data_IF_377060540427
#
_entry.id   IF_377060540427
#
_cell.length_a   1.000
_cell.length_b   1.000
_cell.length_c   1.000
_cell.angle_alpha   90.00
_cell.angle_beta   90.00
_cell.angle_gamma   90.00
#
_symmetry.space_group_name_H-M   'P 1'
#
loop_
_entity.id
_entity.type
_entity.pdbx_description
1 polymer ?
#
# COMPACT_ATOMS: atom_id res chain seq x y z
N UNK A 1 -11.20 -39.79 -2.93
CA UNK A 1 -9.87 -38.63 -3.45
C UNK A 1 -9.06 -39.13 -2.41
N UNK A 2 -7.92 -39.97 -2.66
CA UNK A 2 -6.33 -39.97 -1.77
C UNK A 2 -5.69 -38.78 -1.96
N UNK A 3 -5.25 -38.87 -0.87
CA UNK A 3 -4.07 -37.80 -0.70
C UNK A 3 -3.05 -37.62 -1.62
N UNK A 4 -3.13 -38.66 -2.24
CA UNK A 4 -1.96 -38.98 -3.84
C UNK A 4 -2.83 -38.38 -4.95
N UNK A 5 -3.83 -37.95 -4.49
CA UNK A 5 -4.47 -37.90 -5.96
C UNK A 5 -4.53 -36.07 -5.98
N UNK A 6 -4.06 -35.70 -5.24
CA UNK A 6 -4.11 -34.11 -5.09
C UNK A 6 -2.44 -33.61 -5.11
N UNK A 7 -2.81 -32.09 -6.02
CA UNK A 7 -1.56 -31.39 -6.27
C UNK A 7 -1.45 -29.97 -5.49
N UNK A 8 -0.28 -30.01 -5.59
CA UNK A 8 0.11 -28.19 -4.91
C UNK A 8 0.43 -27.18 -6.55
N UNK A 9 -0.04 -26.03 -6.07
CA UNK A 9 0.11 -24.96 -7.24
C UNK A 9 0.72 -24.36 -6.54
N UNK A 10 1.88 -23.79 -7.29
CA UNK A 10 2.61 -22.76 -6.30
C UNK A 10 2.30 -21.56 -6.84
N UNK A 11 1.45 -20.66 -7.33
CA UNK A 11 0.71 -20.25 -7.33
C UNK A 11 0.17 -19.96 -6.02
N UNK A 12 -0.82 -20.46 -6.02
CA UNK A 12 -1.90 -20.81 -5.08
C UNK A 12 -1.27 -20.71 -3.58
N UNK A 13 -0.23 -21.65 -3.39
CA UNK A 13 0.80 -21.82 -1.91
C UNK A 13 1.11 -20.54 -1.57
N UNK A 14 1.73 -19.41 -3.10
CA UNK A 14 2.39 -18.33 -2.36
C UNK A 14 1.59 -17.59 -2.08
N UNK A 15 0.17 -17.38 -2.28
CA UNK A 15 -0.83 -16.69 -1.57
C UNK A 15 -1.05 -16.51 -0.25
N UNK A 16 -0.80 -18.45 0.28
CA UNK A 16 -1.20 -18.35 1.84
C UNK A 16 -0.17 -17.61 2.54
N UNK A 17 -0.26 -16.47 3.67
CA UNK A 17 1.16 -16.64 4.34
C UNK A 17 1.48 -17.49 5.04
N UNK A 18 3.30 -17.61 5.02
CA UNK A 18 3.69 -18.82 5.36
C UNK A 18 3.48 -18.65 7.09
N UNK A 19 3.30 -19.87 7.56
CA UNK A 19 3.78 -20.17 9.54
C UNK A 19 5.15 -20.09 9.72
N UNK A 20 5.46 -19.54 10.82
CA UNK A 20 6.56 -19.82 11.52
C UNK A 20 6.77 -21.36 11.73
N UNK A 21 8.05 -21.56 11.64
CA UNK A 21 8.30 -23.11 12.53
C UNK A 21 7.97 -23.49 13.48
N UNK A 22 7.53 -22.85 14.40
CA UNK A 22 7.01 -23.24 15.69
C UNK A 22 5.44 -23.38 15.65
N UNK A 23 4.91 -22.51 14.82
CA UNK A 23 3.45 -22.57 14.62
C UNK A 23 3.09 -23.51 13.82
N UNK A 24 4.46 -23.82 12.61
CA UNK A 24 3.84 -25.40 11.78
C UNK A 24 4.10 -26.62 12.91
N UNK A 25 4.82 -26.72 13.81
CA UNK A 25 5.12 -27.50 14.51
C UNK A 25 3.90 -27.81 15.48
N UNK A 26 3.50 -26.90 16.37
CA UNK A 26 2.40 -26.86 16.99
C UNK A 26 1.33 -27.24 16.32
N UNK A 27 0.92 -27.45 14.81
CA UNK A 27 -0.19 -27.47 14.56
C UNK A 27 -0.16 -28.62 14.10
N UNK A 28 1.16 -29.38 14.17
CA UNK A 28 1.68 -30.78 13.66
C UNK A 28 1.36 -31.84 14.74
N UNK A 29 1.92 -31.15 16.01
CA UNK A 29 1.32 -31.68 17.14
C UNK A 29 -0.23 -32.00 17.66
N UNK A 30 -0.83 -30.87 17.75
CA UNK A 30 -2.37 -30.62 17.39
C UNK A 30 -2.90 -32.28 16.58
N UNK A 31 -2.72 -31.96 15.60
CA UNK A 31 -3.02 -33.21 14.64
C UNK A 31 -3.00 -34.34 14.77
N UNK A 32 -1.51 -34.72 15.42
CA UNK A 32 -1.19 -35.81 15.63
C UNK A 32 -1.77 -36.94 16.76
N UNK A 33 -1.73 -35.77 18.08
CA UNK A 33 -2.99 -35.74 19.28
C UNK A 33 -4.30 -35.79 18.94
N UNK A 34 -5.13 -35.65 18.21
CA UNK A 34 -6.17 -35.64 17.72
C UNK A 34 -6.72 -37.04 16.97
N UNK A 35 -5.21 -37.31 16.53
CA UNK A 35 -5.66 -38.40 15.22
C UNK A 35 -6.54 -37.94 14.07
N UNK A 36 -6.74 -36.90 13.82
CA UNK A 36 -7.67 -36.24 12.49
C UNK A 36 -7.01 -34.69 12.22
N UNK A 37 -7.53 -34.67 11.29
CA UNK A 37 -7.31 -33.50 10.91
C UNK A 37 -9.30 -32.60 10.88
N UNK A 38 -9.46 -31.80 11.94
CA UNK A 38 -10.91 -31.32 12.07
C UNK A 38 -11.36 -29.85 10.33
N UNK A 39 -10.62 -29.50 10.01
CA UNK A 39 -10.66 -28.23 9.41
C UNK A 39 -11.00 -29.22 7.55
N UNK A 40 -11.86 -29.53 6.79
CA UNK A 40 -11.29 -30.22 5.35
C UNK A 40 -10.49 -29.04 4.71
N UNK A 41 -9.59 -30.44 3.47
CA UNK A 41 -8.34 -29.95 3.16
C UNK A 41 -9.77 -29.48 1.44
N UNK A 42 -9.79 -28.23 1.07
CA UNK A 42 -9.97 -27.41 -0.08
C UNK A 42 -9.55 -27.55 -1.18
N UNK A 43 -10.72 -27.96 -2.39
CA UNK A 43 -9.86 -28.43 -3.81
C UNK A 43 -10.38 -28.23 -4.86
N UNK A 44 -9.84 -27.81 -5.70
CA UNK A 44 -10.51 -27.39 -6.95
C UNK A 44 -9.35 -28.19 -8.22
N UNK A 45 -10.39 -28.94 -9.00
CA UNK A 45 -9.66 -29.81 -10.07
C UNK A 45 -8.53 -30.43 -9.53
N UNK A 46 -8.71 -30.90 -8.56
CA UNK A 46 -7.65 -31.37 -7.87
C UNK A 46 -6.35 -30.89 -7.17
N UNK A 47 -6.14 -29.66 -7.40
CA UNK A 47 -5.15 -28.52 -6.40
C UNK A 47 -6.09 -28.48 -5.51
N UNK A 48 -4.97 -28.28 -4.55
CA UNK A 48 -5.43 -27.57 -2.73
C UNK A 48 -5.45 -26.11 -3.37
N UNK A 49 -6.82 -25.58 -2.84
CA UNK A 49 -6.93 -24.44 -2.88
C UNK A 49 -7.19 -23.81 -0.87
N UNK A 50 -7.36 -24.80 -0.17
CA UNK A 50 -7.11 -24.48 1.58
C UNK A 50 -6.52 -25.17 1.85
N UNK A 51 -5.55 -25.48 3.06
CA UNK A 51 -5.01 -26.31 3.74
C UNK A 51 -3.69 -27.02 3.35
N UNK A 52 -3.18 -26.31 3.00
CA UNK A 52 -1.25 -26.50 2.25
C UNK A 52 -0.71 -27.13 3.67
N UNK A 53 -0.90 -26.32 4.57
CA UNK A 53 0.08 -27.16 5.64
C UNK A 53 -0.53 -28.09 6.43
N UNK A 54 -1.85 -28.55 6.33
CA UNK A 54 -2.29 -29.81 6.67
C UNK A 54 -1.74 -30.72 5.66
N UNK A 55 -2.35 -29.99 4.68
CA UNK A 55 -1.26 -31.26 3.28
C UNK A 55 -0.61 -31.92 3.48
N UNK A 56 0.65 -30.82 3.70
CA UNK A 56 2.16 -31.33 4.13
C UNK A 56 2.04 -32.28 5.59
N UNK A 57 1.72 -32.01 6.52
CA UNK A 57 0.84 -32.99 7.51
C UNK A 57 0.87 -34.42 7.28
N UNK A 58 -0.12 -34.44 6.38
CA UNK A 58 -1.07 -35.61 5.92
C UNK A 58 -0.32 -36.56 5.08
N UNK A 59 0.94 -35.68 4.63
CA UNK A 59 1.78 -36.94 3.45
C UNK A 59 2.88 -37.33 4.12
N UNK A 60 3.39 -36.98 5.54
CA UNK A 60 4.16 -37.49 5.99
C UNK A 60 2.58 -38.55 7.13
N UNK A 61 2.01 -38.29 7.23
CA UNK A 61 0.84 -39.20 8.23
C UNK A 61 -0.14 -39.73 7.96
N UNK A 62 0.17 -40.72 6.92
CA UNK A 62 -1.16 -41.43 5.81
C UNK A 62 -2.49 -41.93 6.81
N UNK A 63 -1.91 -42.20 7.98
CA UNK A 63 -2.67 -42.99 8.96
C UNK A 63 -3.65 -41.72 9.53
N UNK A 64 -3.58 -40.82 9.45
CA UNK A 64 -4.65 -39.66 10.16
C UNK A 64 -5.98 -39.46 9.02
N UNK A 65 -7.18 -39.61 9.74
CA UNK A 65 -8.38 -39.05 9.03
C UNK A 65 -8.42 -37.67 9.12
N UNK A 66 -9.19 -37.28 7.34
CA UNK A 66 -9.39 -35.94 6.94
C UNK A 66 -10.52 -36.58 5.97
N UNK A 67 -10.76 -34.83 6.12
CA UNK A 67 -11.98 -34.59 5.22
C UNK A 67 -11.78 -33.68 3.92
N UNK A 68 -12.48 -34.01 2.64
CA UNK A 68 -11.97 -33.54 1.43
C UNK A 68 -13.58 -32.46 0.84
N UNK A 69 -13.11 -31.18 0.66
CA UNK A 69 -14.51 -30.15 0.55
C UNK A 69 -13.89 -29.65 -1.13
N UNK A 70 -14.60 -30.58 -2.43
CA UNK A 70 -14.72 -29.40 -3.61
C UNK A 70 -15.36 -28.52 -3.90
N UNK A 71 -14.61 -27.61 -4.30
CA UNK A 71 -15.29 -26.61 -4.69
C UNK A 71 -14.91 -26.11 -6.26
N UNK A 72 -16.25 -25.35 -6.71
CA UNK A 72 -15.78 -25.24 -8.07
C UNK A 72 -15.34 -23.77 -8.39
N UNK A 73 -14.94 -23.70 -9.17
CA UNK A 73 -14.23 -22.22 -10.16
C UNK A 73 -14.52 -21.82 -11.22
N UNK A 74 -14.66 -20.51 -11.61
CA UNK A 74 -15.17 -20.21 -13.24
C UNK A 74 -13.38 -20.27 -14.07
N UNK A 75 -12.51 -19.69 -13.00
CA UNK A 75 -11.56 -19.73 -13.41
C UNK A 75 -10.26 -19.68 -12.42
N UNK A 76 -8.99 -19.66 -12.43
CA UNK A 76 -7.65 -19.42 -11.93
C UNK A 76 -8.29 -18.37 -11.15
N UNK A 77 -8.66 -17.39 -11.55
CA UNK A 77 -8.49 -15.91 -10.45
C UNK A 77 -9.54 -15.90 -9.79
N UNK A 78 -10.41 -16.87 -10.23
CA UNK A 78 -11.68 -16.48 -9.14
C UNK A 78 -11.10 -17.55 -8.27
N UNK A 79 -10.53 -18.31 -7.95
CA UNK A 79 -9.76 -19.45 -6.93
C UNK A 79 -8.95 -18.57 -6.16
N UNK A 80 -7.97 -17.93 -6.56
CA UNK A 80 -6.85 -16.76 -6.41
C UNK A 80 -7.56 -15.71 -5.46
N UNK A 81 -8.45 -15.04 -5.82
CA UNK A 81 -9.44 -13.94 -4.97
C UNK A 81 -10.28 -14.54 -3.40
N UNK A 82 -10.78 -15.71 -4.33
CA UNK A 82 -11.32 -16.66 -3.20
C UNK A 82 -10.06 -16.98 -1.79
N UNK A 83 -8.88 -17.42 -2.30
CA UNK A 83 -8.08 -17.79 -1.16
C UNK A 83 -7.51 -16.29 -0.59
N UNK A 84 -7.40 -15.35 -1.37
CA UNK A 84 -6.81 -14.23 -0.43
C UNK A 84 -8.15 -13.81 0.43
N UNK A 85 -9.32 -13.64 0.05
CA UNK A 85 -10.62 -13.38 1.14
C UNK A 85 -10.40 -14.43 2.34
N UNK A 86 -10.70 -15.40 1.77
CA UNK A 86 -10.41 -16.73 3.38
C UNK A 86 -8.96 -16.42 4.00
N UNK A 87 -7.94 -15.97 3.64
CA UNK A 87 -6.55 -15.29 4.63
C UNK A 87 -7.17 -14.07 5.11
N UNK A 88 -7.82 -13.07 4.38
CA UNK A 88 -7.59 -12.03 5.16
C UNK A 88 -9.14 -12.53 5.77
N UNK A 89 -9.85 -13.06 6.42
CA UNK A 89 -10.57 -13.66 8.04
C UNK A 89 -10.00 -14.00 8.95
N UNK A 90 -8.44 -14.13 8.61
CA UNK A 90 -7.74 -15.14 9.49
C UNK A 90 -6.88 -13.93 10.55
N UNK A 91 -7.26 -13.98 11.65
CA UNK A 91 -6.64 -13.29 12.82
C UNK A 91 -5.51 -12.47 12.82
N UNK A 92 -4.84 -13.72 12.65
CA UNK A 92 -3.12 -13.57 13.00
C UNK A 92 -2.51 -13.14 11.85
N UNK A 93 -2.92 -12.23 10.88
CA UNK A 93 -2.30 -11.70 9.94
C UNK A 93 -1.53 -9.71 10.23
N UNK A 94 -0.02 -9.81 10.02
CA UNK A 94 0.43 -8.40 9.81
C UNK A 94 -0.08 -7.61 9.01
N UNK A 95 0.55 -6.30 9.33
CA UNK A 95 -0.04 -5.13 8.09
C UNK A 95 0.39 -5.45 7.09
N UNK A 96 1.23 -6.25 6.62
CA UNK A 96 2.51 -6.30 5.11
C UNK A 96 1.48 -7.90 4.35
N UNK A 97 1.31 -9.00 5.28
CA UNK A 97 0.32 -9.63 4.98
C UNK A 97 -1.33 -9.54 4.52
N UNK A 98 -1.66 -8.13 5.40
CA UNK A 98 -3.11 -7.55 4.99
C UNK A 98 -3.19 -7.15 3.82
N UNK A 99 -1.75 -6.66 3.23
CA UNK A 99 -1.82 -5.63 2.23
C UNK A 99 -1.30 -6.66 1.35
N UNK A 100 -0.65 -7.53 1.43
CA UNK A 100 -0.46 -8.04 -0.02
C UNK A 100 -1.94 -9.12 -0.35
N UNK A 101 -2.73 -9.26 0.59
CA UNK A 101 -3.41 -10.18 0.53
C UNK A 101 -4.86 -9.55 -0.63
N UNK A 102 -4.96 -7.80 -0.27
CA UNK A 102 -5.82 -6.81 -0.65
C UNK A 102 -5.36 -6.63 -2.17
N UNK A 103 -3.96 -6.22 -2.00
CA UNK A 103 -3.19 -6.15 -3.61
C UNK A 103 -3.43 -7.08 -4.59
N UNK A 104 -3.21 -8.44 -4.29
CA UNK A 104 -3.14 -9.73 -5.31
C UNK A 104 -4.47 -10.14 -5.26
N UNK A 105 -5.62 -9.59 -4.03
CA UNK A 105 -7.00 -9.90 -4.32
C UNK A 105 -7.46 -8.64 -5.64
N UNK A 106 -6.93 -7.56 -5.72
CA UNK A 106 -7.76 -6.42 -6.70
C UNK A 106 -7.00 -7.01 -7.44
N UNK A 107 -5.33 -7.45 -7.79
CA UNK A 107 -5.21 -7.57 -9.38
C UNK A 107 -5.88 -8.89 -9.85
N UNK A 108 -6.23 -9.97 -9.36
CA UNK A 108 -6.83 -11.05 -9.93
C UNK A 108 -8.44 -10.75 -10.31
N UNK A 109 -9.27 -9.99 -9.27
CA UNK A 109 -10.47 -9.53 -9.37
C UNK A 109 -10.43 -9.34 -10.82
N UNK A 110 -9.50 -8.07 -11.29
CA UNK A 110 -9.26 -6.85 -12.10
C UNK A 110 -9.01 -8.10 -13.54
N UNK A 111 -8.05 -8.99 -13.17
CA UNK A 111 -7.94 -9.79 -14.43
C UNK A 111 -8.83 -10.97 -14.84
N UNK A 112 -10.08 -11.40 -13.95
CA UNK A 112 -11.04 -12.10 -13.85
C UNK A 112 -12.22 -11.30 -14.91
N UNK A 113 -12.58 -9.86 -14.28
CA UNK A 113 -13.39 -9.44 -15.20
C UNK A 113 -13.13 -8.97 -16.81
N UNK A 114 -11.67 -9.08 -17.41
CA UNK A 114 -10.78 -8.56 -18.31
C UNK A 114 -10.88 -9.62 -18.90
N UNK A 115 -10.96 -11.16 -18.74
CA UNK A 115 -10.43 -12.39 -19.05
C UNK A 115 -11.70 -13.18 -19.59
N UNK A 116 -13.30 -12.59 -19.22
CA UNK A 116 -14.30 -13.26 -19.86
C UNK A 116 -14.75 -12.35 -21.12
N UNK A 117 -13.88 -11.20 -21.48
CA UNK A 117 -14.90 -10.56 -22.96
C UNK A 117 -13.07 -10.68 -23.89
N UNK A 118 -12.39 -10.71 -23.71
CA UNK A 118 -10.94 -10.61 -24.53
C UNK A 118 -10.87 -9.17 -24.48
N UNK A 119 -11.74 -8.25 -24.38
CA UNK A 119 -11.53 -6.76 -24.49
C UNK A 119 -10.46 -6.12 -23.46
N UNK A 120 -9.30 -6.18 -23.87
CA UNK A 120 -8.48 -5.19 -23.62
C UNK A 120 -8.95 -3.61 -23.65
N UNK A 121 -10.29 -3.45 -23.18
CA UNK A 121 -10.99 -1.74 -23.61
C UNK A 121 -9.85 -0.77 -23.06
N UNK A 122 -9.08 -0.22 -23.52
CA UNK A 122 -8.58 1.03 -23.47
C UNK A 122 -9.85 2.10 -22.59
N UNK A 123 -10.39 2.53 -21.83
CA UNK A 123 -11.74 3.46 -21.06
C UNK A 123 -11.21 4.74 -22.05
N UNK A 124 -10.24 4.67 -22.75
CA UNK A 124 -10.29 6.00 -23.29
C UNK A 124 -10.40 5.94 -24.53
N UNK A 125 -10.71 4.84 -25.29
CA UNK A 125 -10.79 4.39 -27.12
C UNK A 125 -12.12 4.83 -26.67
N UNK A 126 -12.43 6.28 -26.71
CA UNK A 126 -13.93 6.44 -28.19
C UNK A 126 -14.37 5.36 -28.68
N UNK A 127 -15.45 5.19 -28.59
CA UNK A 127 -15.87 4.03 -29.79
C UNK A 127 -16.51 4.67 -30.75
N UNK A 128 -16.40 4.98 -32.38
CA UNK A 128 -16.54 5.75 -33.28
C UNK A 128 -17.55 4.87 -33.54
N UNK A 129 -18.96 5.21 -33.05
CA UNK A 129 -20.14 5.07 -33.52
C UNK A 129 -21.25 4.50 -32.10
N UNK A 130 -22.08 5.59 -31.87
CA UNK A 130 -23.01 5.98 -31.78
C UNK A 130 -23.91 4.51 -30.77
N UNK A 131 -23.23 4.18 -29.89
CA UNK A 131 -24.39 3.40 -28.96
C UNK A 131 -23.51 3.67 -27.11
N UNK A 132 -24.00 4.88 -27.26
CA UNK A 132 -23.54 4.65 -25.64
C UNK A 132 -24.97 3.50 -24.52
N UNK A 133 -24.15 2.24 -24.41
CA UNK A 133 -24.79 1.97 -23.70
C UNK A 133 -24.00 1.87 -22.27
N UNK A 134 -25.02 2.53 -21.30
CA UNK A 134 -24.36 3.08 -19.74
C UNK A 134 -23.89 1.93 -19.40
N UNK A 135 -22.71 1.67 -18.53
CA UNK A 135 -22.25 0.84 -18.36
C UNK A 135 -23.16 0.83 -16.20
N UNK A 136 -24.14 0.07 -16.06
CA UNK A 136 -24.53 0.17 -14.91
C UNK A 136 -23.77 0.55 -14.01
N UNK A 137 -24.60 1.35 -13.12
CA UNK A 137 -23.75 2.53 -12.15
C UNK A 137 -22.68 1.61 -11.49
N UNK A 138 -23.55 0.36 -10.90
CA UNK A 138 -22.63 -0.39 -9.82
C UNK A 138 -21.44 -1.28 -10.52
N UNK A 139 -20.84 -1.12 -11.86
CA UNK A 139 -19.91 -1.24 -12.64
C UNK A 139 -18.07 -0.34 -11.83
N UNK A 140 -18.75 0.35 -10.86
CA UNK A 140 -17.79 0.83 -9.63
C UNK A 140 -17.30 0.40 -9.35
N UNK A 141 -15.94 -0.47 -10.09
CA UNK A 141 -14.74 0.23 -9.36
C UNK A 141 -14.29 -0.76 -8.49
N UNK A 142 -13.81 -2.07 -8.70
CA UNK A 142 -13.46 -2.85 -7.75
C UNK A 142 -12.98 -2.86 -6.43
N UNK A 143 -11.88 -1.65 -6.38
CA UNK A 143 -11.18 -0.68 -5.58
C UNK A 143 -12.24 -0.26 -4.83
N UNK A 144 -13.53 0.23 -5.16
CA UNK A 144 -14.24 0.41 -4.07
C UNK A 144 -15.14 -0.47 -3.30
N UNK A 145 -15.78 -1.38 -4.18
CA UNK A 145 -16.08 -2.42 -3.26
C UNK A 145 -15.39 -3.24 -2.25
N UNK A 146 -13.79 -3.62 -2.72
CA UNK A 146 -12.82 -4.20 -1.90
C UNK A 146 -12.56 -3.04 -0.81
N UNK A 147 -12.51 -2.09 -0.56
CA UNK A 147 -12.35 -0.81 0.20
C UNK A 147 -13.19 -0.82 1.53
N UNK A 148 -14.81 -0.91 0.74
CA UNK A 148 -15.93 -0.85 1.67
C UNK A 148 -16.08 -2.38 2.34
N UNK A 149 -15.83 -3.65 1.75
CA UNK A 149 -15.38 -4.91 2.43
C UNK A 149 -14.71 -4.75 3.92
N UNK A 150 -13.47 -4.26 3.26
CA UNK A 150 -12.44 -4.43 4.42
C UNK A 150 -12.20 -2.94 5.37
N UNK A 151 -13.02 -2.26 5.25
CA UNK A 151 -13.25 -0.63 5.97
C UNK A 151 -11.96 -0.08 5.95
N UNK A 152 -11.27 0.17 4.37
CA UNK A 152 -10.10 1.14 3.64
C UNK A 152 -10.54 1.80 2.80
N UNK A 153 -9.83 2.80 2.34
CA UNK A 153 -10.03 3.18 1.23
C UNK A 153 -9.24 3.05 0.12
N UNK A 154 -10.51 3.37 -1.14
CA UNK A 154 -9.76 2.99 -2.77
C UNK A 154 -8.39 2.90 -2.61
N UNK A 155 -7.82 4.46 -2.13
CA UNK A 155 -6.67 4.81 -2.19
C UNK A 155 -5.52 3.41 -1.87
N UNK A 156 -5.54 3.55 -0.45
CA UNK A 156 -5.33 1.67 0.00
C UNK A 156 -5.40 0.51 -0.62
N UNK A 157 -6.44 0.29 -1.23
CA UNK A 157 -6.50 -1.00 -2.08
C UNK A 157 -5.70 -0.71 -3.55
N UNK A 158 -6.00 0.61 -4.27
CA UNK A 158 -4.45 0.70 -5.32
C UNK A 158 -2.95 0.94 -4.92
N UNK A 159 -2.88 1.11 -3.65
CA UNK A 159 -1.72 1.54 -3.62
C UNK A 159 -0.97 -0.36 -3.34
N UNK A 160 -2.25 -1.43 -2.73
CA UNK A 160 -1.72 -2.48 -2.28
C UNK A 160 -1.57 -3.73 -3.52
N UNK A 161 -1.88 -2.72 -4.85
CA UNK A 161 -1.56 -3.70 -5.95
C UNK A 161 -0.29 -3.43 -6.27
N UNK A 162 0.29 -2.09 -6.51
CA UNK A 162 1.69 -1.53 -6.86
C UNK A 162 2.25 -1.95 -5.76
N UNK A 163 2.11 -2.53 -4.47
CA UNK A 163 3.08 -2.71 -3.80
C UNK A 163 3.62 -4.52 -4.13
N UNK A 164 2.51 -5.43 -4.25
CA UNK A 164 2.30 -6.74 -4.53
C UNK A 164 2.91 -6.30 -6.23
N UNK A 165 2.57 -5.59 -7.14
CA UNK A 165 3.43 -5.59 -8.69
C UNK A 165 5.00 -5.03 -7.83
N UNK A 166 5.41 -4.77 -6.95
CA UNK A 166 6.78 -4.43 -6.94
C UNK A 166 7.29 -5.17 -5.97
N UNK A 167 6.99 -6.31 -5.44
CA UNK A 167 6.93 -7.61 -4.66
C UNK A 167 7.59 -8.78 -5.62
N UNK A 168 6.67 -8.60 -6.58
CA UNK A 168 6.38 -9.75 -7.55
C UNK A 168 7.31 -9.42 -8.52
N UNK A 169 7.70 -8.08 -8.98
CA UNK A 169 8.76 -7.90 -9.65
C UNK A 169 10.53 -7.97 -9.04
N UNK A 170 10.59 -8.01 -7.62
CA UNK A 170 11.36 -8.14 -7.05
C UNK A 170 11.84 -9.78 -6.75
N UNK A 171 10.62 -10.74 -6.70
CA UNK A 171 10.78 -12.12 -6.60
C UNK A 171 11.68 -12.75 -7.56
N UNK A 172 10.84 -12.04 -8.67
CA UNK A 172 11.79 -12.43 -9.77
C UNK A 172 13.35 -12.61 -9.98
N UNK A 173 13.90 -11.36 -9.68
CA UNK A 173 15.16 -11.25 -9.79
C UNK A 173 15.87 -11.45 -8.34
N UNK A 174 15.59 -11.91 -7.49
CA UNK A 174 16.02 -11.78 -6.00
C UNK A 174 15.06 -13.05 -5.41
N UNK A 175 15.10 -14.36 -5.51
CA UNK A 175 14.38 -15.58 -5.34
C UNK A 175 14.33 -15.34 -3.28
N UNK A 176 12.80 -15.45 -2.95
CA UNK A 176 12.79 -15.23 -1.13
C UNK A 176 12.22 -13.69 -0.38
N UNK A 177 12.33 -12.97 -1.45
CA UNK A 177 12.52 -11.65 -1.16
C UNK A 177 10.84 -10.90 -0.86
N UNK A 178 9.98 -12.19 -1.45
CA UNK A 178 8.44 -11.77 -1.03
C UNK A 178 8.24 -12.93 0.53
N UNK A 179 8.80 -13.96 0.62
CA UNK A 179 9.14 -14.32 2.11
C UNK A 179 9.28 -13.68 3.40
N UNK A 180 10.95 -12.62 2.81
CA UNK A 180 11.21 -12.18 3.96
C UNK A 180 10.37 -10.95 4.07
N UNK A 181 9.88 -10.26 3.55
CA UNK A 181 8.77 -9.29 3.69
C UNK A 181 7.42 -9.68 4.26
N UNK A 182 7.16 -10.74 4.17
CA UNK A 182 6.07 -11.63 4.27
C UNK A 182 5.91 -11.78 6.13
N UNK A 183 7.35 -12.22 6.24
CA UNK A 183 7.99 -12.80 7.46
C UNK A 183 8.60 -11.73 8.06
N UNK A 184 8.19 -10.49 7.66
CA UNK A 184 8.50 -9.06 8.96
C UNK A 184 10.12 -9.37 8.77
N UNK A 185 11.24 -9.71 8.22
CA UNK A 185 12.60 -9.49 8.39
C UNK A 185 13.15 -8.45 7.98
N UNK A 186 12.40 -8.12 6.62
CA UNK A 186 12.62 -6.78 5.86
C UNK A 186 11.19 -6.19 6.41
N UNK A 187 11.13 -4.18 6.59
CA UNK A 187 9.81 -3.46 6.50
C UNK A 187 10.45 -2.40 5.38
N UNK A 188 9.93 -2.23 4.24
CA UNK A 188 10.19 -1.74 3.28
C UNK A 188 9.47 -0.91 3.21
N UNK A 189 9.76 0.51 2.95
CA UNK A 189 8.38 1.36 2.82
C UNK A 189 7.92 1.06 1.25
N UNK A 190 6.24 1.33 1.40
CA UNK A 190 5.51 0.98 0.23
C UNK A 190 6.00 1.09 -0.96
N UNK A 191 6.41 2.28 -1.01
CA UNK A 191 6.73 3.56 -2.00
C UNK A 191 7.95 2.54 -2.85
N UNK A 192 8.89 2.42 -2.13
CA UNK A 192 10.12 1.98 -2.71
C UNK A 192 10.30 0.80 -3.51
N UNK A 193 9.06 -0.02 -2.70
CA UNK A 193 8.71 -1.40 -3.19
C UNK A 193 8.25 -1.18 -4.57
N UNK A 194 7.52 -0.51 -4.88
CA UNK A 194 6.28 0.09 -5.83
C UNK A 194 6.90 0.71 -6.99
N UNK A 195 8.64 0.99 -6.58
CA UNK A 195 9.69 1.55 -7.56
C UNK A 195 10.28 0.21 -8.23
N UNK A 196 10.37 -0.73 -8.07
CA UNK A 196 10.80 -1.47 -8.66
C UNK A 196 9.97 -2.54 -9.73
N UNK A 197 8.79 -2.63 -9.54
CA UNK A 197 8.14 -3.03 -11.13
C UNK A 197 8.19 -1.69 -12.44
N UNK A 198 8.40 -0.70 -11.95
CA UNK A 198 8.45 0.20 -13.03
C UNK A 198 10.04 0.66 -13.26
N UNK A 199 11.01 -0.03 -12.59
CA UNK A 199 12.39 -0.03 -12.88
C UNK A 199 12.62 -0.78 -14.17
N UNK A 200 13.56 -0.98 -14.95
CA UNK A 200 14.34 -1.49 -15.84
C UNK A 200 14.48 -2.41 -15.24
N UNK A 201 14.35 -3.50 -15.69
CA UNK A 201 15.37 -5.51 -15.45
C UNK A 201 16.23 -5.04 -14.44
N UNK A 202 17.33 -4.39 -15.37
CA UNK A 202 18.84 -4.30 -15.15
C UNK A 202 18.70 -3.79 -13.94
N UNK A 203 18.30 -3.01 -13.33
CA UNK A 203 18.12 -1.87 -12.26
C UNK A 203 17.44 -2.95 -10.81
N UNK A 204 16.19 -3.18 -11.42
CA UNK A 204 15.53 -4.07 -10.00
C UNK A 204 15.96 -4.84 -9.29
N UNK A 205 17.22 -5.91 -9.30
CA UNK A 205 18.32 -6.37 -8.41
C UNK A 205 18.54 -5.46 -7.49
N UNK A 206 19.53 -4.65 -8.21
CA UNK A 206 20.23 -3.72 -7.22
C UNK A 206 18.68 -2.84 -6.16
N UNK A 207 18.01 -2.53 -6.82
CA UNK A 207 17.21 -1.77 -5.80
C UNK A 207 16.40 -2.80 -5.21
N UNK A 208 15.83 -4.43 -5.31
CA UNK A 208 15.73 -5.05 -4.27
C UNK A 208 16.44 -5.35 -3.00
N UNK A 209 17.98 -5.50 -3.37
CA UNK A 209 19.15 -5.79 -2.72
C UNK A 209 19.42 -4.37 -1.47
N UNK A 210 18.94 -3.10 -2.33
CA UNK A 210 19.30 -1.97 -1.32
C UNK A 210 18.35 -1.72 -0.29
N UNK A 211 17.03 -2.77 -0.46
CA UNK A 211 15.99 -2.55 0.25
C UNK A 211 16.26 -3.64 1.88
N UNK A 212 17.35 -4.50 1.40
CA UNK A 212 17.80 -5.65 2.98
C UNK A 212 18.79 -3.84 3.34
N UNK A 213 19.36 -3.38 2.83
CA UNK A 213 20.43 -2.56 3.70
C UNK A 213 19.44 -1.51 4.92
N UNK A 214 20.27 -1.60 6.24
CA UNK A 214 19.96 -0.34 7.44
C UNK A 214 20.17 0.52 6.76
N UNK A 215 19.35 1.72 6.96
CA UNK A 215 19.24 3.19 6.75
C UNK A 215 20.55 3.87 7.57
N UNK A 216 21.36 4.33 6.89
CA UNK A 216 22.78 4.77 7.41
C UNK A 216 22.19 6.05 8.53
N UNK A 217 22.54 6.65 9.97
CA UNK A 217 23.02 7.12 10.65
C UNK A 217 21.94 8.44 10.31
N UNK A 218 22.32 9.10 9.13
CA UNK A 218 22.64 10.28 8.30
C UNK A 218 21.09 10.00 7.97
N UNK A 219 20.80 9.39 7.12
CA UNK A 219 19.15 8.58 6.42
C UNK A 219 18.22 8.69 7.58
N UNK A 220 18.68 7.98 8.87
CA UNK A 220 17.72 8.01 9.98
C UNK A 220 17.34 9.69 10.28
N UNK A 221 18.37 10.59 10.77
CA UNK A 221 18.20 11.62 10.59
C UNK A 221 17.44 12.17 9.71
N UNK A 222 17.53 12.60 9.01
CA UNK A 222 16.91 12.94 7.47
C UNK A 222 15.48 12.70 7.32
N UNK A 223 15.41 11.56 7.56
CA UNK A 223 13.58 10.75 7.64
C UNK A 223 13.13 11.14 8.78
N UNK A 224 13.83 11.53 9.92
CA UNK A 224 13.35 12.01 11.26
C UNK A 224 12.58 13.11 10.71
N UNK A 225 13.76 14.01 10.37
CA UNK A 225 13.44 15.52 10.00
C UNK A 225 12.02 15.76 9.26
N UNK A 226 12.38 15.16 8.29
CA UNK A 226 10.96 14.99 7.05
C UNK A 226 9.82 14.63 8.13
N UNK A 227 9.87 13.92 8.76
CA UNK A 227 8.55 13.50 9.44
C UNK A 227 8.09 14.32 10.20
N UNK A 228 8.90 15.40 11.42
CA UNK A 228 8.34 15.94 12.08
C UNK A 228 8.28 17.27 11.29
N UNK A 229 8.55 18.14 10.22
CA UNK A 229 8.27 18.43 9.04
C UNK A 229 7.13 18.70 8.64
N UNK A 230 6.61 17.28 8.16
CA UNK A 230 5.74 16.90 7.53
C UNK A 230 4.61 16.89 8.70
N UNK A 231 4.61 16.62 9.66
CA UNK A 231 4.18 16.61 11.05
C UNK A 231 3.11 17.80 11.61
N UNK A 232 4.76 19.26 11.40
CA UNK A 232 4.26 20.50 12.05
C UNK A 232 3.70 21.11 10.90
N UNK A 233 3.46 20.82 9.27
CA UNK A 233 3.01 21.32 8.39
C UNK A 233 1.16 20.66 8.35
N UNK A 234 0.62 19.46 9.19
CA UNK A 234 -0.25 18.83 9.34
C UNK A 234 -0.90 19.66 10.45
N UNK A 235 0.06 20.08 11.17
CA UNK A 235 -0.66 21.12 12.60
C UNK A 235 -0.66 22.20 11.65
N UNK A 236 -0.55 22.66 11.18
CA UNK A 236 -0.50 24.21 10.21
C UNK A 236 -1.63 24.06 9.39
N UNK A 237 -1.90 23.29 8.69
CA UNK A 237 -3.31 22.90 7.93
C UNK A 237 -4.66 22.56 9.28
N UNK A 238 -4.10 22.13 10.41
CA UNK A 238 -5.45 22.25 11.15
C UNK A 238 -6.01 23.32 11.72
N UNK A 239 -5.40 24.69 11.01
CA UNK A 239 -6.13 25.65 11.34
C UNK A 239 -7.56 26.15 10.76
N UNK A 240 -8.64 25.17 11.75
CA UNK A 240 -9.87 25.61 11.49
C UNK A 240 -10.81 26.62 11.12
N UNK A 241 -10.56 26.82 9.57
CA UNK A 241 -11.83 27.91 9.60
C UNK A 241 -12.98 27.52 9.62
N UNK A 242 -13.92 28.24 10.70
CA UNK A 242 -15.42 27.75 10.69
C UNK A 242 -16.04 27.40 9.18
N UNK A 243 -16.74 26.00 9.34
CA UNK A 243 -17.45 25.93 8.40
C UNK A 243 -18.28 27.23 7.82
N UNK A 244 -19.10 27.99 8.84
CA UNK A 244 -19.86 28.78 8.89
C UNK A 244 -19.36 30.10 8.87
N UNK A 245 -19.02 30.83 7.44
CA UNK A 245 -18.68 32.30 7.10
C UNK A 245 -19.59 33.43 8.07
N UNK A 246 -20.28 33.07 8.50
CA UNK A 246 -21.69 34.65 9.42
C UNK A 246 -21.39 34.27 10.71
N UNK A 247 -20.04 33.82 11.51
CA UNK A 247 -19.69 34.11 13.00
C UNK A 247 -18.18 34.29 12.88
N UNK A 248 -17.72 34.58 11.28
CA UNK A 248 -16.25 34.87 11.99
C UNK A 248 -15.88 36.30 12.36
N UNK A 249 -15.35 36.68 13.58
CA UNK A 249 -14.85 37.80 14.17
C UNK A 249 -13.45 38.44 13.69
N UNK A 250 -13.54 39.83 13.68
CA UNK A 250 -12.40 39.99 13.49
C UNK A 250 -10.89 39.92 13.87
N UNK A 251 -11.40 39.16 15.43
CA UNK A 251 -10.46 38.57 16.06
C UNK A 251 -10.17 37.25 15.59
N UNK A 252 -10.56 36.15 15.43
CA UNK A 252 -10.30 35.24 14.37
C UNK A 252 -9.62 35.09 13.10
N UNK A 253 -10.02 36.40 11.97
CA UNK A 253 -8.91 36.23 11.61
C UNK A 253 -8.02 37.39 11.54
N UNK A 254 -7.48 37.77 12.95
CA UNK A 254 -5.80 38.48 13.57
C UNK A 254 -5.28 37.14 13.77
N UNK A 255 -5.96 36.73 14.80
CA UNK A 255 -5.31 34.97 15.09
C UNK A 255 -4.98 34.28 13.95
N UNK A 256 -5.84 34.27 12.72
CA UNK A 256 -5.62 33.35 11.83
C UNK A 256 -4.50 34.18 10.75
N UNK A 257 -4.18 35.44 10.64
CA UNK A 257 -2.78 36.22 10.30
C UNK A 257 -1.89 35.93 11.44
N UNK A 258 -1.68 35.90 12.26
CA UNK A 258 -1.03 35.78 13.04
C UNK A 258 -0.27 34.60 12.67
N UNK A 259 -1.09 33.45 12.97
CA UNK A 259 -0.62 32.14 12.59
C UNK A 259 0.12 31.82 11.22
N UNK A 260 -0.41 32.61 10.43
CA UNK A 260 0.14 31.99 9.01
C UNK A 260 1.30 32.50 8.61
N UNK A 261 1.59 34.55 9.23
CA UNK A 261 3.23 34.76 9.74
C UNK A 261 3.94 33.96 10.43
N UNK A 262 3.58 33.57 11.26
CA UNK A 262 4.40 32.45 12.12
C UNK A 262 4.79 31.11 11.49
N UNK A 263 3.77 30.60 10.53
CA UNK A 263 4.48 29.54 9.59
C UNK A 263 5.09 29.71 8.86
N UNK A 264 4.90 31.29 8.28
CA UNK A 264 6.15 31.34 7.12
C UNK A 264 7.55 31.50 7.66
N UNK A 265 7.69 32.04 8.72
CA UNK A 265 8.95 32.39 9.55
C UNK A 265 9.72 31.16 9.94
N UNK A 266 8.58 30.38 10.27
CA UNK A 266 9.32 29.23 10.71
C UNK A 266 9.81 27.83 9.46
N UNK A 267 8.65 28.37 8.35
CA UNK A 267 9.48 27.27 7.03
C UNK A 267 10.63 27.74 6.72
N UNK A 268 10.80 29.49 6.58
CA UNK A 268 11.86 29.97 6.14
C UNK A 268 13.34 29.46 6.87
N UNK A 269 12.76 29.79 8.17
CA UNK A 269 14.19 29.32 9.25
C UNK A 269 14.41 27.76 9.00
N UNK A 270 13.34 26.76 9.22
CA UNK A 270 13.69 25.53 9.05
C UNK A 270 14.26 24.98 7.21
N UNK A 271 14.12 25.83 6.57
CA UNK A 271 14.75 25.65 4.96
C UNK A 271 16.07 25.57 5.05
N UNK A 272 16.11 26.76 5.51
CA UNK A 272 17.69 27.47 5.78
C UNK A 272 18.55 26.74 6.73
N UNK A 273 17.97 26.31 8.10
CA UNK A 273 18.62 24.97 8.59
C UNK A 273 18.84 23.52 8.52
N UNK A 274 17.98 23.19 7.56
CA UNK A 274 18.12 21.91 6.83
C UNK A 274 19.29 21.81 5.61
N UNK A 275 19.00 23.68 4.83
CA UNK A 275 20.07 23.61 4.15
C UNK A 275 20.99 25.00 4.01
N UNK A 276 22.31 24.94 4.52
CA UNK A 276 22.63 25.80 5.11
C UNK A 276 23.62 26.32 3.71
N UNK A 277 23.69 25.45 3.21
CA UNK A 277 24.28 26.09 1.74
C UNK A 277 23.00 26.90 0.53
N UNK A 278 21.98 27.09 1.23
CA UNK A 278 21.11 27.68 0.67
C UNK A 278 21.61 29.70 0.96
N UNK A 279 22.53 29.70 2.19
CA UNK A 279 23.06 30.90 2.55
C UNK A 279 24.82 31.25 2.22
N UNK A 280 25.36 30.07 1.62
CA UNK A 280 26.76 29.95 1.38
C UNK A 280 26.92 29.71 0.06
N UNK A 281 26.11 29.22 -0.23
CA UNK A 281 26.53 29.04 -2.27
C UNK A 281 25.47 30.16 -2.72
N UNK A 282 27.00 31.03 -3.67
CA UNK A 282 26.37 32.46 -4.46
C UNK A 282 25.22 32.37 -5.30
N UNK A 283 25.25 30.95 -5.98
CA UNK A 283 24.01 30.68 -6.88
C UNK A 283 22.48 31.20 -6.20
N UNK A 284 22.45 30.64 -4.97
CA UNK A 284 21.52 30.24 -4.16
C UNK A 284 20.95 31.15 -2.97
N UNK A 285 22.16 32.17 -2.63
CA UNK A 285 22.19 33.21 -1.73
C UNK A 285 21.58 34.44 -2.63
N UNK A 286 21.75 34.22 -3.84
CA UNK A 286 20.91 35.58 -4.56
C UNK A 286 19.69 35.20 -4.98
N UNK A 287 19.26 33.77 -5.09
CA UNK A 287 18.08 34.09 -5.16
C UNK A 287 16.86 33.77 -3.56
N UNK A 288 17.93 33.23 -2.88
CA UNK A 288 16.70 33.91 -1.46
C UNK A 288 16.83 35.38 -1.12
N UNK A 289 17.96 36.18 -1.47
CA UNK A 289 17.63 37.64 -1.51
C UNK A 289 16.63 38.17 -1.95
N UNK A 290 16.50 37.54 -3.31
CA UNK A 290 15.52 37.68 -4.10
C UNK A 290 14.04 37.74 -3.28
N UNK A 291 13.82 36.73 -3.06
CA UNK A 291 12.63 35.97 -2.28
C UNK A 291 12.50 36.92 -0.78
N UNK A 292 13.73 37.30 0.00
CA UNK A 292 13.51 38.24 0.77
C UNK A 292 13.00 39.83 0.38
N UNK A 293 13.59 39.87 -0.86
CA UNK A 293 13.05 41.20 -1.26
C UNK A 293 11.90 41.54 -1.60
N UNK A 294 11.05 40.21 -2.05
CA UNK A 294 9.89 39.91 -2.37
C UNK A 294 8.82 40.66 -1.35
N UNK A 295 9.33 39.96 -0.18
CA UNK A 295 8.67 39.95 0.96
C UNK A 295 8.67 41.50 1.40
N UNK A 296 10.11 42.17 1.68
CA UNK A 296 10.01 43.56 1.90
C UNK A 296 9.37 44.33 1.17
N UNK A 297 9.08 44.54 -0.32
CA UNK A 297 8.34 45.26 -1.21
C UNK A 297 6.94 44.61 -1.04
N UNK A 298 6.33 43.45 -0.47
CA UNK A 298 5.22 43.49 -0.02
C UNK A 298 4.35 43.92 1.44
N UNK A 299 5.67 44.06 2.39
CA UNK A 299 5.38 44.75 3.72
C UNK A 299 5.43 46.03 3.30
N UNK A 300 5.80 47.03 2.31
CA UNK A 300 6.05 48.20 2.45
C UNK A 300 4.89 48.85 1.41
N UNK A 301 4.49 47.88 0.96
CA UNK A 301 2.90 48.16 0.11
C UNK A 301 2.01 48.18 0.76
N UNK A 302 1.54 47.07 1.63
CA UNK A 302 0.97 47.01 3.05
C UNK A 302 1.01 48.85 3.64
N UNK A 303 2.23 48.71 4.41
CA UNK A 303 2.48 49.57 5.03
C UNK A 303 1.64 50.96 4.25
N UNK A 304 2.04 51.40 3.36
CA UNK A 304 2.33 53.02 2.67
C UNK A 304 0.84 52.64 1.70
N UNK A 305 -0.09 51.64 1.58
CA UNK A 305 -1.00 51.56 0.27
C UNK A 305 -2.13 51.23 1.10
N UNK A 306 -1.94 50.05 1.82
CA UNK A 306 -3.10 49.74 2.52
C UNK A 306 -3.73 50.23 3.85
N UNK A 307 -2.48 50.50 5.11
CA UNK A 307 -2.84 50.73 5.90
C UNK A 307 -2.60 52.06 6.21
N UNK A 308 -1.99 53.20 5.57
CA UNK A 308 -2.37 54.32 5.32
C UNK A 308 -3.75 55.06 4.76
N UNK A 309 -4.37 54.15 3.61
CA UNK A 309 -6.05 54.38 3.52
C UNK A 309 -7.07 53.85 4.82
N UNK A 310 -6.45 53.08 5.64
CA UNK A 310 -7.63 53.12 6.85
C UNK A 310 -7.59 54.17 8.40
N UNK A 311 -6.22 55.25 8.11
CA UNK A 311 -6.35 56.00 8.95
C UNK A 311 -6.69 57.40 8.68
#
# INVERSE_FOLDING_TARGET
MRISDLTVDEEFESVIPPLTDEEFELLKESILDDGEVYHPLVVWNNIIVDGHHRYKILKEHLELKYRITKREFENRYEAISWICLNQLGRRNLNDTQKKMLIGRRYKTEKMARGASDGFRGNQYKKSVKGHFVPLPDDAHITSSRIAAEMGTNEKTVRRAEKFVDGVDAAEEVLPGFAKDITSGKIKPKQSDVATIAKAPAEERRQLAENLYKEPTPEEKARNKNKRDLMKAIRMCDATHIPSDTNKITPQDMLLTFQSEVEKVISSMDFCLDYCPELLTASEYLTKVKGIVNQLKDYIKDLEENRYAAAL
#
